data_IF_410824247071
#
_entry.id   IF_410824247071
#
_cell.length_a   1.000
_cell.length_b   1.000
_cell.length_c   1.000
_cell.angle_alpha   90.00
_cell.angle_beta   90.00
_cell.angle_gamma   90.00
#
_symmetry.space_group_name_H-M   'P 1'
#
loop_
_entity.id
_entity.type
_entity.pdbx_description
1 polymer ?
#
# COMPACT_ATOMS: atom_id res chain seq x y z
N UNK A 1 -1.87 -23.78 -7.58
CA UNK A 1 -1.45 -22.65 -7.41
C UNK A 1 -0.10 -22.22 -6.01
N UNK A 2 0.71 -21.30 -6.75
CA UNK A 2 1.64 -21.78 -5.28
C UNK A 2 1.61 -20.18 -5.39
N UNK A 3 1.95 -19.74 -3.72
CA UNK A 3 1.76 -18.58 -3.34
C UNK A 3 3.17 -18.27 -2.56
N UNK A 4 3.92 -17.57 -3.53
CA UNK A 4 5.19 -17.14 -2.48
C UNK A 4 5.13 -16.48 -1.77
N UNK A 5 6.18 -15.91 -0.87
CA UNK A 5 5.85 -14.93 0.65
C UNK A 5 7.14 -14.54 0.51
N UNK A 6 7.32 -13.30 0.75
CA UNK A 6 8.39 -12.02 0.72
C UNK A 6 8.57 -11.47 1.91
N UNK A 7 9.57 -10.91 2.75
CA UNK A 7 10.09 -10.46 4.04
C UNK A 7 10.01 -8.74 3.45
N UNK A 8 9.38 -8.21 3.61
CA UNK A 8 9.16 -6.30 3.99
C UNK A 8 10.03 -5.83 4.95
N UNK A 9 10.34 -4.48 4.58
CA UNK A 9 11.34 -3.82 5.70
C UNK A 9 10.75 -3.62 6.74
N UNK A 10 9.62 -3.71 7.16
CA UNK A 10 8.56 -4.06 8.25
C UNK A 10 7.98 -5.36 8.89
N UNK A 11 8.97 -5.75 9.63
CA UNK A 11 8.94 -6.91 10.50
C UNK A 11 7.44 -7.08 10.83
N UNK A 12 6.20 -6.69 10.92
CA UNK A 12 5.55 -6.95 10.96
C UNK A 12 3.97 -7.40 9.93
N UNK A 13 4.36 -6.80 8.66
CA UNK A 13 4.32 -7.59 7.59
C UNK A 13 5.16 -8.19 6.72
N UNK A 14 4.30 -9.47 5.71
CA UNK A 14 4.72 -10.24 4.97
C UNK A 14 3.60 -10.24 3.36
N UNK A 15 4.79 -10.16 2.80
CA UNK A 15 4.18 -10.04 1.16
C UNK A 15 4.04 -11.32 0.56
N UNK A 16 2.73 -11.45 0.17
CA UNK A 16 1.89 -12.66 -0.72
C UNK A 16 1.73 -12.65 -1.73
N UNK A 17 2.51 -13.65 -2.88
CA UNK A 17 2.58 -13.22 -3.94
C UNK A 17 1.68 -14.24 -4.77
N UNK A 18 0.47 -14.23 -5.34
CA UNK A 18 -0.31 -15.25 -5.72
C UNK A 18 0.04 -16.25 -6.86
N UNK A 19 1.06 -15.21 -8.05
CA UNK A 19 1.58 -15.66 -9.47
C UNK A 19 0.54 -15.34 -10.25
N UNK A 20 -0.61 -14.13 -9.69
CA UNK A 20 -1.48 -13.60 -11.01
C UNK A 20 -1.53 -12.02 -10.55
N UNK A 21 -2.39 -11.40 -11.51
CA UNK A 21 -2.91 -9.94 -10.67
C UNK A 21 -3.84 -10.50 -9.58
N UNK A 22 -3.99 -9.19 -8.75
CA UNK A 22 -4.11 -9.34 -7.31
C UNK A 22 -5.33 -7.65 -7.96
N UNK A 23 -4.83 -6.69 -7.68
CA UNK A 23 -5.79 -5.52 -8.07
C UNK A 23 -4.34 -4.28 -8.66
N UNK A 24 -5.03 -4.70 -10.24
CA UNK A 24 -4.51 -3.85 -10.78
C UNK A 24 -4.87 -2.14 -10.64
N UNK A 25 -3.62 -1.23 -10.66
CA UNK A 25 -4.06 -0.08 -10.15
C UNK A 25 -3.44 0.39 -9.11
N UNK A 26 -4.23 1.88 -8.71
CA UNK A 26 -4.01 2.02 -7.22
C UNK A 26 -3.69 0.71 -5.75
N UNK A 27 -4.44 -0.05 -6.20
CA UNK A 27 -4.42 -0.99 -5.21
C UNK A 27 -5.77 -0.37 -4.18
N UNK A 28 -5.60 -1.20 -2.99
CA UNK A 28 -6.67 -0.81 -1.92
C UNK A 28 -6.23 -1.19 -0.43
N UNK A 29 -6.23 -0.78 0.45
CA UNK A 29 -6.01 -0.37 1.47
C UNK A 29 -7.00 -0.81 2.72
N UNK A 30 -6.93 -1.27 3.81
CA UNK A 30 -7.69 -1.77 4.94
C UNK A 30 -6.71 -1.98 5.97
N UNK A 31 -7.45 -0.78 6.91
CA UNK A 31 -6.80 -0.78 8.38
C UNK A 31 -7.08 -0.67 9.32
N UNK A 32 -9.01 -1.28 9.07
CA UNK A 32 -9.97 -1.72 9.94
C UNK A 32 -10.53 -2.77 9.82
N UNK A 33 -11.53 -3.52 10.54
CA UNK A 33 -12.39 -4.28 9.96
C UNK A 33 -13.58 -3.35 9.34
N UNK A 34 -14.10 -2.92 9.56
CA UNK A 34 -15.03 -2.09 9.18
C UNK A 34 -14.56 -1.55 7.47
N UNK A 35 -13.64 -0.84 7.25
CA UNK A 35 -12.67 -1.44 5.95
C UNK A 35 -13.02 -1.97 5.10
N UNK A 36 -12.56 -3.23 5.58
CA UNK A 36 -12.32 -4.44 4.88
C UNK A 36 -13.75 -5.19 4.78
N UNK A 37 -15.11 -4.88 5.67
CA UNK A 37 -15.88 -5.35 4.72
C UNK A 37 -16.40 -5.01 3.38
N UNK A 38 -16.06 -4.20 2.56
CA UNK A 38 -16.28 -4.06 1.10
C UNK A 38 -15.07 -5.44 0.54
N UNK A 39 -14.11 -6.29 1.30
CA UNK A 39 -13.52 -6.79 0.50
C UNK A 39 -13.77 -8.68 0.97
N UNK A 40 -14.15 -9.22 0.49
CA UNK A 40 -14.17 -10.82 0.73
C UNK A 40 -12.89 -11.37 1.93
N UNK A 41 -11.87 -11.12 0.79
CA UNK A 41 -10.73 -11.42 1.34
C UNK A 41 -10.21 -10.75 2.58
N UNK A 42 -10.36 -9.50 2.38
CA UNK A 42 -9.60 -8.41 3.56
C UNK A 42 -10.19 -8.69 4.83
N UNK A 43 -11.92 -9.26 4.58
CA UNK A 43 -13.02 -9.26 5.86
C UNK A 43 -12.22 -10.74 6.45
N UNK A 44 -11.78 -11.80 5.65
CA UNK A 44 -11.58 -13.21 5.98
C UNK A 44 -10.10 -12.99 6.89
N UNK A 45 -9.50 -12.55 6.43
CA UNK A 45 -8.12 -12.31 7.16
C UNK A 45 -7.98 -11.36 8.09
N UNK A 46 -8.48 -10.51 8.11
CA UNK A 46 -9.46 -9.54 9.55
C UNK A 46 -9.88 -10.41 10.67
N UNK A 47 -10.83 -11.34 9.96
CA UNK A 47 -11.52 -12.38 11.14
C UNK A 47 -10.28 -13.65 11.78
N UNK A 48 -9.35 -13.10 11.67
CA UNK A 48 -8.24 -14.13 12.32
C UNK A 48 -8.04 -13.42 13.37
N UNK A 49 -8.26 -12.44 14.09
CA UNK A 49 -8.07 -11.45 15.14
C UNK A 49 -6.59 -10.80 15.24
N UNK A 50 -5.64 -11.40 14.58
CA UNK A 50 -3.96 -11.25 14.80
C UNK A 50 -3.98 -10.30 13.99
N UNK A 51 -4.59 -10.01 12.45
CA UNK A 51 -4.51 -8.75 11.74
C UNK A 51 -5.00 -7.47 11.68
N UNK A 52 -3.96 -6.77 11.67
CA UNK A 52 -3.72 -5.38 12.00
C UNK A 52 -4.53 -4.36 10.66
N UNK A 53 -3.77 -4.83 9.71
CA UNK A 53 -4.05 -3.98 8.19
C UNK A 53 -3.88 -5.31 6.95
N UNK A 54 -4.44 -4.66 5.92
CA UNK A 54 -3.84 -5.24 4.76
C UNK A 54 -3.97 -4.63 3.85
N UNK A 55 -3.07 -4.75 2.48
CA UNK A 55 -3.54 -4.32 1.46
C UNK A 55 -3.04 -5.04 0.49
N UNK A 56 -3.88 -4.57 -0.87
CA UNK A 56 -4.02 -5.37 -2.19
C UNK A 56 -3.25 -4.84 -3.21
N UNK A 57 -1.90 -4.47 -3.70
CA UNK A 57 -1.18 -4.56 -4.89
C UNK A 57 -1.64 -5.16 -6.15
N UNK A 58 -0.76 -4.40 -7.09
CA UNK A 58 -1.46 -5.19 -8.59
C UNK A 58 -1.08 -6.80 -8.87
N UNK A 59 0.09 -7.04 -7.89
CA UNK A 59 0.09 -8.69 -7.92
C UNK A 59 0.54 -8.93 -6.93
N UNK A 60 0.46 -8.85 -5.80
CA UNK A 60 0.65 -9.20 -4.48
C UNK A 60 -0.29 -8.55 -3.41
N UNK A 61 -0.21 -9.31 -2.22
CA UNK A 61 -1.37 -9.20 -0.90
C UNK A 61 -0.31 -9.09 -0.04
N UNK A 62 -0.03 -7.57 0.75
CA UNK A 62 -0.09 -7.84 2.15
C UNK A 62 -0.77 -7.65 3.56
N UNK A 63 -0.33 -8.41 4.11
CA UNK A 63 -0.89 -8.72 6.02
C UNK A 63 -0.25 -7.94 6.50
N UNK A 64 -0.13 -7.02 7.58
CA UNK A 64 0.43 -6.41 8.90
C UNK A 64 -0.50 -7.00 9.65
N UNK A 65 0.30 -8.06 10.48
CA UNK A 65 0.48 -8.62 12.04
C UNK A 65 -0.29 -7.46 13.06
N UNK A 66 -0.97 -7.49 13.97
CA UNK A 66 -1.17 -6.74 15.33
C UNK A 66 0.08 -7.06 16.30
N UNK A 67 0.54 -6.01 17.05
CA UNK A 67 1.29 -6.04 18.04
C UNK A 67 0.67 -7.31 19.40
N UNK A 68 1.79 -7.92 19.69
CA UNK A 68 1.60 -9.34 20.56
C UNK A 68 0.56 -9.84 20.23
N UNK A 69 0.33 -10.20 18.49
CA UNK A 69 -0.08 -11.36 17.82
C UNK A 69 0.34 -12.75 17.63
N UNK A 70 0.40 -13.76 17.45
CA UNK A 70 1.09 -15.09 17.16
C UNK A 70 2.04 -15.14 16.01
N UNK A 71 2.95 -15.17 16.32
CA UNK A 71 4.24 -15.23 15.13
C UNK A 71 3.73 -15.82 13.85
N UNK A 72 4.95 -15.36 13.03
CA UNK A 72 4.67 -15.78 11.40
C UNK A 72 4.24 -17.04 11.24
N UNK A 73 5.22 -17.97 11.99
CA UNK A 73 5.33 -19.16 11.84
C UNK A 73 3.69 -19.82 11.97
N UNK A 74 2.78 -19.26 12.56
CA UNK A 74 1.66 -19.78 13.03
C UNK A 74 0.66 -18.96 12.17
N UNK A 75 0.94 -17.91 11.92
CA UNK A 75 -0.13 -16.89 11.26
C UNK A 75 -0.14 -17.11 9.80
N UNK A 76 0.94 -17.61 9.14
CA UNK A 76 1.34 -16.91 8.24
C UNK A 76 0.46 -18.68 7.13
N UNK A 77 0.56 -19.58 7.56
CA UNK A 77 -0.14 -21.02 6.85
C UNK A 77 -1.57 -20.38 6.75
N UNK A 78 -2.30 -20.00 7.88
CA UNK A 78 -3.58 -19.53 7.99
C UNK A 78 -3.73 -18.17 7.01
N UNK A 79 -2.96 -17.14 6.95
CA UNK A 79 -3.15 -16.30 5.82
C UNK A 79 -3.12 -17.08 4.40
N UNK A 80 -1.88 -18.07 4.14
CA UNK A 80 -2.05 -18.76 2.82
C UNK A 80 -3.15 -19.41 2.41
N UNK A 81 -3.73 -20.41 3.38
CA UNK A 81 -5.10 -20.88 3.33
C UNK A 81 -6.22 -20.18 3.02
N UNK A 82 -6.41 -18.90 3.37
CA UNK A 82 -7.17 -17.82 3.32
C UNK A 82 -6.87 -17.27 1.75
N UNK A 83 -5.90 -16.83 0.99
CA UNK A 83 -5.69 -16.36 0.23
C UNK A 83 -6.07 -17.11 -0.78
N UNK A 84 -5.50 -18.69 -0.66
CA UNK A 84 -5.59 -19.93 -1.84
C UNK A 84 -6.65 -19.49 -2.07
N UNK A 85 -7.95 -20.22 -0.96
CA UNK A 85 -9.20 -20.40 -1.05
C UNK A 85 -9.74 -19.00 -1.89
N UNK A 86 -9.79 -18.07 -1.92
CA UNK A 86 -10.25 -16.93 -2.48
C UNK A 86 -9.83 -16.91 -3.76
N UNK A 87 -8.70 -17.21 -3.85
CA UNK A 87 -8.13 -17.06 -5.47
C UNK A 87 -8.42 -18.33 -6.16
N UNK A 88 -8.66 -19.26 -5.61
CA UNK A 88 -9.63 -20.64 -6.03
C UNK A 88 -11.10 -20.38 -6.18
N UNK A 89 -11.78 -19.71 -5.85
CA UNK A 89 -13.24 -19.57 -5.60
C UNK A 89 -13.29 -18.40 -6.98
N UNK A 90 -12.95 -17.47 -7.31
CA UNK A 90 -13.11 -16.78 -8.30
C UNK A 90 -13.77 -15.83 -7.32
N UNK A 91 -13.93 -15.49 -6.32
CA UNK A 91 -14.76 -14.18 -5.98
C UNK A 91 -14.26 -13.28 -6.45
N UNK A 92 -15.07 -12.18 -6.17
CA UNK A 92 -14.17 -10.77 -6.39
C UNK A 92 -13.46 -9.92 -5.27
N UNK A 93 -12.13 -9.46 -5.42
CA UNK A 93 -11.84 -8.91 -4.67
C UNK A 93 -12.45 -7.93 -3.52
N UNK A 94 -12.85 -7.25 -4.34
CA UNK A 94 -13.69 -6.01 -3.75
C UNK A 94 -15.18 -5.58 -4.17
N UNK A 95 -16.10 -5.76 -3.44
CA UNK A 95 -17.54 -5.57 -3.66
C UNK A 95 -17.70 -3.89 -3.77
N UNK A 96 -18.09 -3.30 -4.65
CA UNK A 96 -18.39 -1.85 -4.73
C UNK A 96 -17.43 -1.22 -5.29
N UNK A 97 -17.49 -0.16 -5.91
CA UNK A 97 -16.69 1.35 -6.32
C UNK A 97 -15.36 1.28 -4.94
N UNK A 98 -14.23 1.66 -5.54
CA UNK A 98 -13.26 1.91 -5.00
C UNK A 98 -13.39 3.43 -4.78
N UNK A 99 -13.01 4.02 -3.30
CA UNK A 99 -13.15 4.69 -2.70
C UNK A 99 -11.97 5.84 -3.28
N UNK A 100 -12.36 6.28 -4.60
CA UNK A 100 -11.01 7.77 -5.48
C UNK A 100 -11.03 8.88 -4.24
N UNK A 101 -9.80 8.79 -4.27
CA UNK A 101 -9.17 9.66 -2.42
C UNK A 101 -9.50 11.13 -3.72
N UNK A 102 -10.16 12.06 -2.87
CA UNK A 102 -10.13 13.24 -3.61
C UNK A 102 -8.55 13.91 -3.45
N UNK A 103 -7.92 14.49 -4.58
CA UNK A 103 -6.86 15.59 -3.97
C UNK A 103 -6.58 16.72 -4.08
N UNK A 104 -6.20 17.69 -3.54
CA UNK A 104 -6.43 18.64 -2.92
C UNK A 104 -5.40 19.51 -3.94
N UNK A 105 -5.73 19.71 -5.33
CA UNK A 105 -4.57 20.89 -6.58
C UNK A 105 -4.65 22.04 -5.89
N UNK A 106 -3.89 22.92 -6.33
CA UNK A 106 -3.70 24.58 -6.63
C UNK A 106 -4.41 24.06 -8.28
N UNK A 107 -4.91 24.90 -8.88
CA UNK A 107 -5.13 24.46 -11.12
C UNK A 107 -3.94 25.04 -11.28
N UNK A 108 -3.31 26.39 -10.85
CA UNK A 108 -1.74 27.18 -11.27
C UNK A 108 -0.83 25.83 -11.10
N UNK A 109 -1.21 25.07 -10.35
CA UNK A 109 0.35 24.14 -10.36
C UNK A 109 0.07 22.45 -11.39
N UNK A 110 -1.05 22.75 -11.87
CA UNK A 110 -0.89 21.39 -12.75
C UNK A 110 -0.12 20.81 -13.48
N UNK A 111 0.70 21.87 -14.17
CA UNK A 111 1.87 21.13 -14.79
C UNK A 111 3.06 20.49 -13.39
N UNK A 112 3.64 21.32 -12.43
CA UNK A 112 3.69 20.81 -11.63
C UNK A 112 3.01 19.29 -10.74
N UNK A 113 2.39 18.98 -10.79
CA UNK A 113 1.10 17.91 -10.07
C UNK A 113 1.66 17.09 -11.26
N UNK A 114 1.57 17.45 -12.39
CA UNK A 114 1.88 16.11 -13.38
C UNK A 114 2.95 15.57 -13.25
N UNK A 115 4.29 16.27 -13.30
CA UNK A 115 5.38 16.23 -13.16
C UNK A 115 5.41 15.14 -11.96
N UNK A 116 5.47 15.68 -11.01
CA UNK A 116 5.03 14.68 -9.59
C UNK A 116 4.67 13.55 -9.24
N UNK A 117 3.37 13.58 -9.88
CA UNK A 117 2.65 12.44 -10.48
C UNK A 117 3.34 10.98 -11.53
N UNK A 118 4.28 11.78 -12.48
CA UNK A 118 4.74 11.00 -13.10
C UNK A 118 6.29 10.46 -12.46
N UNK A 119 6.78 11.55 -11.71
CA UNK A 119 7.98 10.86 -11.52
C UNK A 119 7.61 9.45 -10.02
N UNK A 120 6.47 10.02 -9.31
CA UNK A 120 6.02 8.71 -8.67
C UNK A 120 5.55 7.49 -9.20
N UNK A 121 4.83 7.85 -10.30
CA UNK A 121 4.70 6.58 -10.85
C UNK A 121 5.30 5.29 -11.11
N UNK A 122 6.64 6.18 -12.31
CA UNK A 122 7.63 5.85 -12.76
C UNK A 122 8.46 5.46 -12.17
N UNK A 123 9.01 5.75 -10.81
CA UNK A 123 10.45 6.13 -10.54
C UNK A 123 10.35 5.39 -8.41
N UNK A 124 9.09 6.14 -8.18
CA UNK A 124 8.81 5.96 -6.89
C UNK A 124 7.99 4.42 -6.14
N UNK A 125 6.90 4.12 -7.15
CA UNK A 125 5.86 3.58 -6.56
C UNK A 125 6.88 2.12 -7.04
N UNK A 126 7.30 1.90 -7.95
CA UNK A 126 7.72 0.41 -8.71
C UNK A 126 8.83 -0.03 -7.32
N UNK A 127 9.60 0.63 -7.45
CA UNK A 127 11.05 0.53 -6.10
C UNK A 127 10.11 -0.10 -4.71
N UNK A 128 8.71 1.23 -4.18
CA UNK A 128 8.26 0.80 -2.80
C UNK A 128 7.04 -0.12 -3.25
N UNK A 129 6.61 -1.10 -4.50
CA UNK A 129 5.85 -2.12 -4.41
C UNK A 129 6.94 -3.13 -4.09
N UNK A 130 8.33 -3.31 -4.44
CA UNK A 130 9.30 -4.23 -4.40
C UNK A 130 9.29 -4.45 -2.64
N UNK A 131 8.99 -3.81 -1.92
CA UNK A 131 8.70 -3.71 -0.53
C UNK A 131 7.70 -3.92 0.30
N UNK A 132 6.73 -3.73 -0.60
CA UNK A 132 5.59 -4.84 -0.08
C UNK A 132 4.30 -3.40 -0.11
N UNK A 133 5.07 -2.44 -0.07
CA UNK A 133 4.14 -0.66 -0.21
C UNK A 133 3.52 0.12 -1.24
N UNK A 134 3.16 0.89 -1.45
CA UNK A 134 2.50 1.66 -2.18
C UNK A 134 2.69 3.16 -1.45
N UNK A 135 2.38 4.16 -2.63
CA UNK A 135 2.51 5.19 -2.18
C UNK A 135 1.51 5.98 -3.16
N UNK A 136 0.38 6.93 -2.55
CA UNK A 136 -0.68 7.57 -3.35
C UNK A 136 -0.34 9.25 -2.91
N UNK A 137 -0.73 10.07 -4.32
CA UNK A 137 -0.34 10.96 -4.16
C UNK A 137 -1.87 11.62 -3.72
N UNK A 138 -1.87 12.92 -2.99
CA UNK A 138 -2.89 13.64 -1.98
C UNK A 138 -3.15 14.97 -2.58
N UNK A 139 -1.99 15.58 -3.10
CA UNK A 139 -1.87 17.17 -2.89
C UNK A 139 -0.86 17.64 -3.57
N UNK A 140 -0.32 18.63 -3.33
CA UNK A 140 0.23 19.82 -3.57
C UNK A 140 -0.03 21.09 -3.28
N UNK A 141 0.60 21.86 -2.71
CA UNK A 141 0.07 23.10 -2.26
C UNK A 141 1.42 24.24 -1.75
N UNK A 142 1.59 25.09 -1.68
CA UNK A 142 3.14 25.66 -1.31
C UNK A 142 4.21 25.46 -1.24
N UNK A 143 4.31 24.33 -2.39
CA UNK A 143 5.80 23.38 -2.30
C UNK A 143 5.40 22.34 -1.63
N UNK A 144 4.19 22.04 -0.77
CA UNK A 144 4.78 21.08 -0.17
C UNK A 144 3.84 19.62 -0.92
N UNK A 145 4.69 18.34 -0.96
CA UNK A 145 4.17 17.57 -1.79
C UNK A 145 3.37 16.81 -0.81
N UNK A 146 1.77 16.53 -0.78
CA UNK A 146 1.04 15.31 0.54
C UNK A 146 0.97 14.18 -0.31
N UNK A 147 1.35 12.78 0.69
CA UNK A 147 1.45 11.76 0.36
C UNK A 147 0.69 10.95 1.55
N UNK A 148 0.11 9.99 0.77
CA UNK A 148 -0.45 8.85 1.97
C UNK A 148 0.35 7.48 1.31
N UNK A 149 1.05 6.95 2.33
CA UNK A 149 1.78 5.60 2.39
C UNK A 149 0.70 4.47 3.11
N UNK A 150 1.04 3.12 2.45
CA UNK A 150 -0.19 2.61 2.53
C UNK A 150 1.04 0.77 2.07
N UNK A 151 0.48 -0.28 2.78
CA UNK A 151 0.62 -1.23 3.04
C UNK A 151 2.47 -1.76 4.09
N UNK A 152 3.39 -1.27 3.98
CA UNK A 152 4.41 -2.22 4.62
C UNK A 152 5.31 -1.20 4.84
N UNK A 153 4.98 0.04 3.92
CA UNK A 153 5.46 1.72 4.43
C UNK A 153 4.29 2.22 5.27
N UNK A 154 3.45 2.32 5.67
CA UNK A 154 1.95 2.79 6.52
C UNK A 154 2.61 1.99 8.06
N UNK A 155 3.16 2.85 8.89
CA UNK A 155 2.83 2.30 10.44
C UNK A 155 4.38 1.92 10.66
N UNK A 156 5.38 2.15 10.10
CA UNK A 156 6.62 2.01 10.38
C UNK A 156 7.46 3.16 10.65
N UNK A 157 8.00 3.38 11.66
CA UNK A 157 8.50 4.68 11.88
C UNK A 157 10.01 5.07 11.45
N UNK A 158 10.42 4.24 10.85
CA UNK A 158 12.02 3.91 10.26
C UNK A 158 12.42 3.89 9.07
N UNK A 159 11.15 3.15 8.42
CA UNK A 159 10.94 3.15 6.64
C UNK A 159 10.22 4.46 6.39
N UNK A 160 9.48 4.85 7.33
CA UNK A 160 8.63 5.89 6.46
C UNK A 160 9.51 7.00 6.27
N UNK A 161 10.32 7.49 7.58
CA UNK A 161 11.24 8.34 7.88
C UNK A 161 11.88 8.54 6.87
N UNK A 162 12.76 7.58 6.37
CA UNK A 162 13.82 7.11 5.07
C UNK A 162 13.02 7.38 4.10
N UNK A 163 12.03 6.70 3.79
CA UNK A 163 11.36 6.77 2.25
C UNK A 163 10.82 7.70 1.89
N UNK A 164 10.39 9.06 2.99
CA UNK A 164 10.28 10.05 3.23
C UNK A 164 11.53 11.00 2.31
N UNK A 165 12.27 11.01 3.05
CA UNK A 165 13.37 11.88 2.79
C UNK A 165 14.38 11.58 1.30
N UNK A 166 14.18 10.24 1.16
CA UNK A 166 14.47 9.68 -0.61
C UNK A 166 13.45 10.36 -1.54
N UNK A 167 12.34 10.19 -0.95
CA UNK A 167 10.98 10.51 -1.93
C UNK A 167 11.58 12.45 -2.16
N UNK A 168 11.39 12.99 -1.18
CA UNK A 168 11.51 14.55 -1.33
C UNK A 168 13.04 14.92 -1.92
N UNK A 169 13.77 14.00 -1.68
CA UNK A 169 15.10 14.51 -2.48
C UNK A 169 14.80 14.07 -3.85
N UNK A 170 14.31 13.33 -4.17
CA UNK A 170 14.48 12.86 -5.78
C UNK A 170 13.24 14.23 -6.29
N UNK A 171 11.99 14.40 -5.92
CA UNK A 171 11.31 15.15 -6.00
C UNK A 171 11.59 16.77 -6.33
N UNK A 172 12.52 17.22 -5.00
CA UNK A 172 13.24 18.27 -5.42
C UNK A 172 14.64 18.71 -6.33
N UNK A 173 14.91 17.65 -6.74
CA UNK A 173 16.13 17.08 -8.13
C UNK A 173 15.54 17.57 -9.29
N UNK A 174 14.21 16.96 -9.62
CA UNK A 174 13.47 17.07 -10.77
C UNK A 174 12.39 18.18 -10.70
N UNK A 175 11.89 18.42 -9.95
CA UNK A 175 10.98 19.82 -9.71
C UNK A 175 11.23 20.46 -8.41
N UNK A 176 11.99 21.56 -9.13
CA UNK A 176 12.68 22.44 -7.78
C UNK A 176 11.87 23.66 -6.89
N UNK A 177 10.12 23.79 -7.38
CA UNK A 177 9.08 23.90 -6.66
C UNK A 177 8.93 23.32 -5.55
N UNK A 178 9.42 21.94 -5.44
CA UNK A 178 9.25 21.17 -4.35
C UNK A 178 9.63 21.55 -3.34
N UNK A 179 9.50 21.78 -1.59
CA UNK A 179 9.82 22.33 -0.64
C UNK A 179 9.84 20.67 0.53
N UNK A 180 9.06 20.55 0.63
CA UNK A 180 9.14 19.09 1.63
C UNK A 180 8.29 18.76 1.20
N UNK A 181 7.96 17.55 1.98
CA UNK A 181 6.78 15.68 1.12
C UNK A 181 6.74 15.57 2.46
N UNK A 182 5.16 15.41 3.12
CA UNK A 182 4.30 14.99 4.06
C UNK A 182 3.84 13.87 3.72
N UNK A 183 3.47 13.43 4.93
CA UNK A 183 3.03 11.88 4.62
C UNK A 183 1.65 12.11 5.89
N UNK A 184 0.52 12.04 5.07
CA UNK A 184 -0.84 12.14 5.59
C UNK A 184 -1.70 10.78 5.90
#
# INVERSE_FOLDING_TARGET
MLIETERTPNPATLKFLPGRPVLPGEGADFDSPEAAERSPLANALFSLGDVERVYFGADFVTVTKAPGSQDWETLKPQVLGLVLDHFSSGAPLIAGEADEAETFDDPEDADIVAQIRDLLDTRIRPAVANDGGDIVYRGFQKGVVYLHMRGSCAGCPSSTATLKGGIENLLRHYVPEVIEVRAV
#
